data_IF_214588498792
#
_entry.id   IF_214588498792
#
_cell.length_a   1.000
_cell.length_b   1.000
_cell.length_c   1.000
_cell.angle_alpha   90.00
_cell.angle_beta   90.00
_cell.angle_gamma   90.00
#
_symmetry.space_group_name_H-M   'P 1'
#
loop_
_entity.id
_entity.type
_entity.pdbx_description
1 polymer ?
#
# COMPACT_ATOMS: atom_id res chain seq x y z
N UNK A 1 5.77 21.39 19.23
CA UNK A 1 6.94 22.23 18.27
C UNK A 1 6.89 22.13 16.96
N UNK A 2 6.87 23.11 16.36
CA UNK A 2 6.67 23.42 14.96
C UNK A 2 7.79 23.11 14.84
N UNK A 3 7.75 22.32 13.35
CA UNK A 3 9.03 21.91 12.49
C UNK A 3 8.46 22.45 10.79
N UNK A 4 9.45 23.15 10.55
CA UNK A 4 9.45 23.36 8.78
C UNK A 4 10.17 22.66 7.73
N UNK A 5 9.33 21.63 7.14
CA UNK A 5 9.21 21.25 5.88
C UNK A 5 9.72 21.90 4.67
N UNK A 6 11.39 21.75 4.65
CA UNK A 6 11.84 22.67 3.41
C UNK A 6 11.52 22.49 2.09
N UNK A 7 11.09 21.34 1.52
CA UNK A 7 10.73 20.74 0.15
C UNK A 7 8.65 20.65 0.52
N UNK A 8 8.36 20.46 1.12
CA UNK A 8 6.46 20.85 1.19
C UNK A 8 6.65 22.37 1.50
N UNK A 9 7.28 23.24 2.03
CA UNK A 9 7.07 24.72 2.42
C UNK A 9 6.19 24.76 3.36
N UNK A 10 5.39 23.93 3.90
CA UNK A 10 4.60 24.08 5.27
C UNK A 10 5.43 23.31 6.58
N UNK A 11 4.81 24.25 7.70
CA UNK A 11 4.77 24.38 8.88
C UNK A 11 4.12 23.30 9.70
N UNK A 12 4.94 22.17 10.06
CA UNK A 12 3.97 21.24 10.85
C UNK A 12 4.21 20.59 11.96
N UNK A 13 3.36 20.28 13.09
CA UNK A 13 3.87 19.82 14.37
C UNK A 13 4.44 18.23 14.54
N UNK A 14 6.17 18.37 14.80
CA UNK A 14 6.44 16.99 14.79
C UNK A 14 6.38 15.80 15.41
N UNK A 15 4.96 16.16 16.54
CA UNK A 15 4.82 15.03 17.65
C UNK A 15 3.52 14.65 16.83
N UNK A 16 2.67 15.59 15.75
CA UNK A 16 1.47 14.87 14.99
C UNK A 16 2.17 14.25 14.04
N UNK A 17 3.50 14.46 13.20
CA UNK A 17 4.43 13.67 11.82
C UNK A 17 4.75 12.41 13.14
N UNK A 18 5.64 11.84 13.76
CA UNK A 18 5.59 10.76 14.93
C UNK A 18 4.77 10.11 15.06
N UNK A 19 3.12 11.08 15.16
CA UNK A 19 2.18 10.07 16.19
C UNK A 19 1.28 9.38 14.77
N UNK A 20 1.62 10.14 13.72
CA UNK A 20 0.74 10.02 12.82
C UNK A 20 2.03 8.45 11.68
N UNK A 21 3.19 8.93 11.95
CA UNK A 21 4.29 7.68 11.47
C UNK A 21 3.86 6.36 12.84
N UNK A 22 3.80 6.74 14.14
CA UNK A 22 3.77 5.53 15.17
C UNK A 22 2.07 5.11 14.70
N UNK A 23 1.01 5.40 14.52
CA UNK A 23 -0.28 4.99 14.05
C UNK A 23 -0.52 3.87 12.57
N UNK A 24 0.11 4.73 11.78
CA UNK A 24 -0.04 3.99 10.59
C UNK A 24 1.35 2.83 10.78
N UNK A 25 2.55 3.14 11.38
CA UNK A 25 3.30 2.13 11.40
C UNK A 25 2.61 1.15 12.49
N UNK A 26 1.89 1.35 13.54
CA UNK A 26 1.12 -0.11 13.96
C UNK A 26 0.11 -0.81 13.21
N UNK A 27 -0.35 0.21 12.08
CA UNK A 27 -1.44 -0.77 10.96
C UNK A 27 -0.50 -1.05 10.04
N UNK A 28 0.03 -0.92 9.70
CA UNK A 28 1.12 -1.10 8.61
C UNK A 28 1.79 -2.21 9.19
N UNK A 29 1.99 -2.61 10.64
CA UNK A 29 2.31 -3.79 10.92
C UNK A 29 1.31 -5.40 11.38
N UNK A 30 0.38 -4.70 11.73
CA UNK A 30 -1.25 -5.29 11.58
C UNK A 30 -1.54 -6.26 10.52
N UNK A 31 -1.28 -5.51 9.70
CA UNK A 31 -1.83 -5.98 8.52
C UNK A 31 -1.03 -6.52 7.47
N UNK A 32 0.10 -6.23 7.01
CA UNK A 32 1.37 -6.30 6.42
C UNK A 32 0.89 -5.45 4.93
N UNK A 33 0.22 -4.61 5.07
CA UNK A 33 0.01 -3.75 3.76
C UNK A 33 0.93 -2.69 3.27
N UNK A 34 1.87 -2.60 3.94
CA UNK A 34 2.79 -1.40 4.05
C UNK A 34 2.33 -0.12 4.36
N UNK A 35 1.18 0.10 4.67
CA UNK A 35 1.20 1.94 5.62
C UNK A 35 1.01 2.97 4.85
N UNK A 36 1.79 2.51 3.84
CA UNK A 36 1.75 3.65 2.55
C UNK A 36 0.49 4.29 2.22
N UNK A 37 -0.90 3.60 2.58
CA UNK A 37 -2.01 4.20 1.44
C UNK A 37 -2.77 4.45 2.75
N UNK A 38 -2.35 4.62 3.86
CA UNK A 38 -2.86 5.49 4.75
C UNK A 38 -2.14 6.56 4.77
N UNK A 39 -0.87 6.98 4.96
CA UNK A 39 -0.25 7.92 5.35
C UNK A 39 -0.28 8.65 4.05
N UNK A 40 -0.16 8.47 2.67
CA UNK A 40 -0.42 9.54 2.36
C UNK A 40 -1.62 10.27 1.70
N UNK A 41 -3.01 10.02 2.04
CA UNK A 41 -3.74 10.58 1.90
C UNK A 41 -4.05 11.23 3.69
N UNK A 42 -3.58 10.51 4.97
CA UNK A 42 -3.20 11.63 6.03
C UNK A 42 -2.16 12.44 5.72
N UNK A 43 -1.06 12.90 4.75
CA UNK A 43 -0.10 13.75 4.79
C UNK A 43 -0.43 14.62 3.84
N UNK A 44 -1.63 14.34 3.02
CA UNK A 44 -2.82 15.38 2.09
C UNK A 44 -3.74 16.20 2.95
N UNK A 45 -4.23 15.64 4.15
CA UNK A 45 -4.87 15.99 4.61
C UNK A 45 -4.49 17.56 5.79
N UNK A 46 -3.20 17.37 6.20
CA UNK A 46 -2.59 18.01 6.80
C UNK A 46 -1.99 18.94 5.35
N UNK A 47 -1.94 19.05 4.65
CA UNK A 47 -1.42 20.36 3.53
C UNK A 47 0.01 19.90 2.98
N UNK A 48 0.33 18.73 2.99
CA UNK A 48 1.35 18.42 2.18
C UNK A 48 1.20 17.76 0.92
N UNK A 49 2.36 18.25 -0.20
CA UNK A 49 2.12 18.22 -1.67
C UNK A 49 1.90 16.87 -1.91
N UNK A 50 0.86 16.24 -2.96
CA UNK A 50 1.52 15.10 -3.12
C UNK A 50 2.69 14.26 -3.64
N UNK A 51 3.26 15.04 -4.59
CA UNK A 51 4.68 14.04 -5.30
C UNK A 51 5.81 14.54 -4.30
N UNK A 52 5.75 15.68 -2.80
CA UNK A 52 6.04 15.54 -1.42
C UNK A 52 6.07 14.27 -0.69
N UNK A 53 4.51 13.84 -0.58
CA UNK A 53 4.02 13.00 0.62
C UNK A 53 4.39 11.64 0.42
N UNK A 54 4.27 11.59 -1.78
CA UNK A 54 4.70 10.01 -2.31
C UNK A 54 6.04 9.61 -1.99
N UNK A 55 7.21 10.60 -2.34
CA UNK A 55 8.55 10.19 -2.26
C UNK A 55 9.05 10.20 -0.97
N UNK A 56 8.31 10.67 0.18
CA UNK A 56 8.88 10.95 1.42
C UNK A 56 8.57 9.36 2.27
N UNK A 57 7.04 9.14 2.14
CA UNK A 57 6.66 8.28 2.57
C UNK A 57 7.10 6.60 2.86
N UNK A 58 7.18 6.52 1.14
CA UNK A 58 8.26 5.54 0.89
C UNK A 58 9.60 5.05 1.79
N UNK A 59 10.48 5.90 2.53
CA UNK A 59 11.28 5.76 3.15
C UNK A 59 10.68 5.08 4.70
N UNK A 60 9.59 5.30 5.20
CA UNK A 60 8.74 4.74 6.15
C UNK A 60 8.18 3.54 6.16
N UNK A 61 7.78 3.18 4.88
CA UNK A 61 7.32 2.22 4.19
C UNK A 61 8.69 0.81 4.18
N UNK A 62 9.19 1.36 3.53
CA UNK A 62 10.90 -0.05 3.29
C UNK A 62 10.70 0.03 4.89
N UNK A 63 10.79 1.35 5.71
CA UNK A 63 12.10 0.37 6.79
C UNK A 63 10.51 -0.35 7.83
N UNK A 64 9.43 0.06 7.58
CA UNK A 64 8.27 -0.63 8.53
C UNK A 64 8.26 -2.14 7.46
N UNK A 65 8.34 -2.40 6.68
CA UNK A 65 8.55 -3.33 5.98
C UNK A 65 8.89 -3.74 6.12
N UNK A 66 10.47 -3.72 6.51
CA UNK A 66 11.52 -4.56 6.27
C UNK A 66 11.85 -5.15 8.23
N UNK A 67 11.18 -4.73 8.99
CA UNK A 67 11.05 -5.09 10.71
C UNK A 67 9.34 -6.20 10.55
N UNK A 68 8.52 -5.69 9.51
CA UNK A 68 7.37 -6.86 9.32
C UNK A 68 7.96 -8.10 8.61
N UNK A 69 8.48 -8.47 7.60
CA UNK A 69 9.25 -9.43 6.83
C UNK A 69 9.86 -10.00 7.95
N UNK A 70 10.79 -9.72 8.61
CA UNK A 70 11.91 -10.46 9.54
C UNK A 70 11.23 -11.39 10.47
N UNK A 71 10.10 -10.59 10.96
CA UNK A 71 8.88 -11.14 11.24
C UNK A 71 8.17 -12.69 10.69
N UNK A 72 7.90 -12.79 10.05
CA UNK A 72 7.10 -13.36 8.68
C UNK A 72 8.00 -14.63 8.42
N UNK A 73 9.54 -14.37 8.35
CA UNK A 73 11.00 -15.15 7.66
C UNK A 73 10.88 -15.96 9.12
N UNK A 74 10.98 -15.56 9.84
CA UNK A 74 11.40 -16.76 11.31
C UNK A 74 10.51 -17.50 11.63
N UNK A 75 8.81 -16.97 11.05
CA UNK A 75 7.67 -18.08 10.76
C UNK A 75 7.61 -18.73 9.52
N UNK A 76 8.72 -19.06 8.69
CA UNK A 76 8.34 -19.23 7.82
C UNK A 76 7.29 -19.49 6.73
N UNK A 77 6.39 -17.72 6.83
CA UNK A 77 5.41 -17.83 6.26
C UNK A 77 5.38 -16.67 5.11
N UNK A 78 6.53 -16.81 4.34
CA UNK A 78 7.65 -15.42 3.20
C UNK A 78 7.34 -16.97 1.84
N UNK A 79 6.64 -16.65 1.02
CA UNK A 79 6.98 -17.44 0.11
C UNK A 79 8.00 -16.81 -1.50
N UNK A 80 9.39 -16.88 -0.83
CA UNK A 80 10.74 -16.30 -1.89
C UNK A 80 10.64 -16.46 -3.00
N UNK A 81 9.94 -17.51 -3.36
CA UNK A 81 9.44 -17.39 -5.13
C UNK A 81 8.12 -17.14 -5.47
N UNK A 82 7.23 -16.95 -4.93
CA UNK A 82 6.06 -16.01 -5.41
C UNK A 82 6.51 -14.81 -5.52
N UNK A 83 7.07 -14.51 -4.11
CA UNK A 83 7.57 -13.02 -4.48
C UNK A 83 8.85 -12.51 -5.49
N UNK A 84 9.66 -12.99 -5.70
CA UNK A 84 10.86 -12.56 -6.64
C UNK A 84 9.76 -12.56 -8.68
N UNK A 85 9.05 -13.42 -8.43
CA UNK A 85 8.26 -13.05 -9.53
C UNK A 85 7.15 -11.74 -9.63
N UNK A 86 6.52 -12.07 -8.24
CA UNK A 86 6.12 -10.42 -8.19
C UNK A 86 6.75 -9.09 -8.05
N UNK A 87 8.05 -9.31 -7.49
CA UNK A 87 9.19 -8.30 -7.75
C UNK A 87 9.59 -8.10 -9.25
N UNK A 88 9.72 -8.97 -9.79
CA UNK A 88 10.26 -9.02 -11.33
C UNK A 88 8.89 -7.58 -12.03
N UNK A 89 8.00 -8.08 -12.00
CA UNK A 89 7.12 -7.48 -12.26
C UNK A 89 6.76 -6.69 -11.72
N UNK A 90 6.97 -6.22 -10.19
CA UNK A 90 6.44 -4.74 -9.80
C UNK A 90 8.06 -3.80 -9.94
N UNK A 91 9.11 -4.35 -10.36
CA UNK A 91 9.71 -3.56 -10.59
C UNK A 91 10.29 -2.59 -12.10
N UNK A 92 9.60 -3.86 -13.09
CA UNK A 92 9.03 -3.39 -14.43
C UNK A 92 7.84 -2.37 -14.46
N UNK A 93 6.87 -2.54 -13.39
CA UNK A 93 5.96 -1.70 -13.31
C UNK A 93 6.38 -0.37 -12.53
N UNK A 94 6.77 -0.61 -11.57
CA UNK A 94 6.97 0.96 -10.52
C UNK A 94 8.36 1.70 -11.81
N UNK A 95 9.14 1.08 -13.22
CA UNK A 95 9.79 2.29 -13.90
C UNK A 95 8.49 3.07 -14.72
N UNK A 96 7.79 1.86 -15.34
CA UNK A 96 6.48 2.31 -15.79
C UNK A 96 5.93 3.39 -15.42
N UNK A 97 5.00 3.26 -13.53
CA UNK A 97 4.40 3.75 -13.01
C UNK A 97 5.42 5.38 -12.95
N UNK A 98 6.60 5.66 -12.83
CA UNK A 98 7.47 6.76 -12.26
C UNK A 98 7.54 7.61 -13.79
N UNK A 99 7.59 6.92 -14.90
CA UNK A 99 7.69 7.66 -16.06
C UNK A 99 6.54 8.18 -16.47
N UNK A 100 5.14 7.67 -15.93
CA UNK A 100 3.74 8.38 -16.24
C UNK A 100 3.54 9.18 -14.96
N UNK A 101 3.90 9.14 -13.81
CA UNK A 101 4.10 9.94 -12.71
C UNK A 101 4.89 11.61 -12.96
N UNK A 102 5.88 11.24 -13.71
CA UNK A 102 6.59 12.04 -14.52
C UNK A 102 6.23 12.86 -15.42
N UNK A 103 5.87 12.33 -16.13
CA UNK A 103 4.63 13.03 -17.58
C UNK A 103 3.93 13.73 -16.80
N UNK A 104 2.89 13.37 -15.95
CA UNK A 104 1.73 13.69 -15.47
C UNK A 104 1.94 14.99 -14.74
N UNK A 105 3.21 15.26 -13.45
CA UNK A 105 3.73 16.18 -12.96
C UNK A 105 4.23 17.20 -13.65
N UNK A 106 4.62 17.29 -15.21
CA UNK A 106 4.95 18.07 -16.02
C UNK A 106 3.83 18.92 -16.29
N UNK A 107 2.80 18.08 -16.56
CA UNK A 107 1.43 18.61 -17.04
C UNK A 107 0.20 19.18 -15.71
N UNK A 108 0.94 19.36 -14.81
CA UNK A 108 0.17 19.74 -13.24
C UNK A 108 -0.84 18.99 -12.93
N UNK A 109 -0.91 17.60 -13.66
CA UNK A 109 -2.28 16.89 -13.64
C UNK A 109 -1.89 15.63 -12.26
N UNK A 110 -1.21 15.60 -11.62
CA UNK A 110 -0.92 14.65 -10.70
C UNK A 110 -1.29 14.34 -9.34
N UNK A 111 -2.14 15.64 -8.88
CA UNK A 111 -2.70 16.30 -7.84
C UNK A 111 -4.32 15.26 -7.86
N UNK A 112 -4.61 15.72 -9.18
CA UNK A 112 -5.96 14.88 -9.59
C UNK A 112 -5.57 13.61 -10.06
N UNK A 113 -4.49 12.83 -10.12
CA UNK A 113 -4.90 11.51 -10.98
C UNK A 113 -4.41 10.87 -9.57
N UNK A 114 -3.50 11.19 -8.65
CA UNK A 114 -3.57 10.41 -7.07
C UNK A 114 -5.07 10.52 -6.43
N UNK A 115 -5.37 11.44 -6.61
CA UNK A 115 -6.62 11.80 -5.74
C UNK A 115 -7.84 10.08 -6.41
N UNK A 116 -7.84 10.86 -7.66
CA UNK A 116 -8.52 10.10 -8.31
C UNK A 116 -8.40 8.06 -8.14
N UNK A 117 -7.00 7.72 -8.64
CA UNK A 117 -6.58 6.45 -8.69
C UNK A 117 -7.15 5.92 -7.09
N UNK A 118 -7.06 7.30 -5.66
CA UNK A 118 -7.24 6.63 -4.66
C UNK A 118 -8.86 6.65 -4.04
N UNK A 119 -9.58 7.21 -4.74
CA UNK A 119 -10.92 6.71 -4.75
C UNK A 119 -11.54 6.10 -5.62
N UNK A 120 -10.66 5.72 -6.62
CA UNK A 120 -10.87 4.55 -7.26
C UNK A 120 -10.83 3.23 -6.63
N UNK A 121 -9.31 3.05 -6.58
CA UNK A 121 -8.93 1.40 -5.90
C UNK A 121 -9.72 1.30 -4.25
N UNK A 122 -9.21 2.33 -3.37
CA UNK A 122 -9.71 2.30 -1.87
C UNK A 122 -11.14 2.28 -2.33
N UNK A 123 -11.81 2.52 -2.86
CA UNK A 123 -13.84 2.76 -2.98
C UNK A 123 -13.78 0.99 -3.70
N UNK A 124 -12.95 0.78 -4.66
CA UNK A 124 -13.64 -0.63 -5.07
C UNK A 124 -12.67 -1.72 -4.19
N UNK A 125 -11.65 -1.44 -3.94
CA UNK A 125 -11.00 -2.88 -2.90
C UNK A 125 -11.64 -2.56 -1.42
N UNK A 126 -11.64 -1.46 -0.88
CA UNK A 126 -12.53 -1.61 0.82
C UNK A 126 -13.72 -2.22 0.16
N UNK A 127 -15.25 -1.60 -0.54
CA UNK A 127 -16.03 -2.06 -1.16
C UNK A 127 -15.82 -3.38 -1.09
N UNK A 128 -15.13 -4.25 -1.86
CA UNK A 128 -15.21 -5.77 -2.25
C UNK A 128 -14.77 -6.29 -1.08
N UNK A 129 -13.53 -6.02 -0.49
CA UNK A 129 -13.54 -6.20 1.54
C UNK A 129 -14.39 -6.30 2.57
N UNK A 130 -15.25 -5.01 2.12
CA UNK A 130 -16.17 -5.34 2.97
C UNK A 130 -17.15 -6.26 2.90
N UNK A 131 -17.61 -6.10 2.08
CA UNK A 131 -19.21 -7.29 1.49
C UNK A 131 -18.20 -8.81 1.61
N UNK A 132 -17.60 -9.35 1.32
CA UNK A 132 -16.68 -10.48 1.76
C UNK A 132 -16.61 -10.64 2.99
N UNK A 133 -16.35 -10.06 3.87
CA UNK A 133 -15.79 -10.07 5.19
C UNK A 133 -17.93 -9.89 5.89
N UNK A 134 -18.79 -9.42 5.69
CA UNK A 134 -19.83 -9.36 6.14
C UNK A 134 -20.60 -10.66 5.54
N UNK A 135 -20.24 -11.72 4.42
CA UNK A 135 -20.63 -12.98 3.97
C UNK A 135 -20.07 -13.95 4.69
N UNK A 136 -18.55 -13.83 5.53
CA UNK A 136 -17.81 -14.25 5.94
C UNK A 136 -18.62 -14.62 6.98
N UNK A 137 -18.96 -13.30 8.29
CA UNK A 137 -19.60 -13.87 9.14
C UNK A 137 -20.62 -13.95 9.45
N UNK A 138 -22.33 -13.78 7.69
CA UNK A 138 -23.04 -14.51 7.71
C UNK A 138 -23.04 -16.30 7.70
N UNK A 139 -21.73 -16.31 7.16
CA UNK A 139 -21.28 -17.99 6.73
C UNK A 139 -21.28 -18.40 8.30
N UNK A 140 -20.24 -18.23 9.15
CA UNK A 140 -20.59 -18.38 10.46
C UNK A 140 -21.19 -18.79 10.74
N UNK A 141 -22.34 -18.00 10.88
CA UNK A 141 -23.78 -17.82 11.62
C UNK A 141 -24.47 -18.69 10.96
N UNK A 142 -24.76 -19.74 10.18
CA UNK A 142 -25.19 -21.06 8.90
C UNK A 142 -24.43 -22.33 9.62
N UNK A 143 -24.71 -23.20 10.52
CA UNK A 143 -23.81 -24.75 10.72
C UNK A 143 -24.42 -25.08 8.87
N UNK A 144 -22.91 -25.49 7.78
CA UNK A 144 -22.85 -25.97 7.44
C UNK A 144 -22.99 -26.15 6.11
N UNK A 145 -22.11 -25.57 5.43
CA UNK A 145 -21.79 -25.52 4.18
C UNK A 145 -19.90 -25.45 3.99
N UNK A 146 -18.54 -26.44 4.11
CA UNK A 146 -17.69 -25.78 3.82
C UNK A 146 -17.67 -25.18 2.45
N UNK A 147 -16.84 -24.18 2.27
CA UNK A 147 -16.89 -23.43 1.26
C UNK A 147 -16.11 -24.16 -0.25
N UNK A 148 -16.96 -24.61 -1.01
CA UNK A 148 -16.67 -25.10 -2.24
C UNK A 148 -15.60 -24.16 -2.96
N UNK A 149 -14.57 -25.03 -2.49
CA UNK A 149 -13.53 -24.22 -3.58
C UNK A 149 -13.55 -23.95 -4.96
N UNK A 150 -13.98 -22.97 -5.18
CA UNK A 150 -14.07 -22.71 -6.72
C UNK A 150 -12.49 -22.57 -8.08
N UNK A 151 -12.37 -23.79 -7.77
CA UNK A 151 -11.01 -24.24 -8.49
C UNK A 151 -11.29 -24.34 -10.10
N UNK A 152 -11.45 -22.98 -10.66
CA UNK A 152 -10.70 -23.44 -12.17
C UNK A 152 -11.09 -22.16 -13.04
N UNK A 153 -10.29 -21.37 -13.01
CA UNK A 153 -9.88 -19.93 -13.22
C UNK A 153 -9.17 -19.89 -14.74
N UNK A 154 -9.42 -18.54 -15.38
CA UNK A 154 -8.59 -18.96 -16.59
C UNK A 154 -6.92 -19.20 -16.17
N UNK A 155 -6.52 -18.69 -14.94
CA UNK A 155 -5.03 -18.80 -14.73
C UNK A 155 -4.49 -19.75 -14.73
N UNK A 156 -5.15 -21.05 -14.60
CA UNK A 156 -4.27 -22.43 -14.65
C UNK A 156 -4.37 -22.98 -16.23
N UNK A 157 -4.78 -22.25 -17.02
CA UNK A 157 -4.54 -22.73 -18.45
C UNK A 157 -3.29 -22.39 -19.18
N UNK A 158 -2.89 -21.31 -18.63
CA UNK A 158 -1.52 -20.37 -19.04
C UNK A 158 -0.04 -21.26 -19.44
N UNK A 159 0.84 -21.03 -20.08
CA UNK A 159 1.87 -21.82 -20.31
C UNK A 159 2.82 -21.56 -18.99
N UNK A 160 3.74 -22.28 -19.01
CA UNK A 160 5.40 -21.99 -17.63
C UNK A 160 4.17 -22.21 -16.12
N UNK A 161 4.01 -23.15 -15.92
CA UNK A 161 3.93 -23.74 -14.67
C UNK A 161 4.84 -24.08 -13.92
N UNK A 162 4.69 -22.85 -12.79
CA UNK A 162 5.58 -23.20 -11.49
C UNK A 162 5.00 -23.41 -10.27
N UNK A 163 5.76 -24.65 -8.89
CA UNK A 163 5.38 -24.60 -8.22
C UNK A 163 5.61 -23.94 -6.93
N UNK A 164 4.89 -23.69 -6.53
CA UNK A 164 4.89 -22.06 -5.20
C UNK A 164 4.55 -23.04 -3.88
N UNK A 165 5.59 -23.70 -3.20
CA UNK A 165 5.42 -24.86 -2.28
C UNK A 165 4.96 -24.07 -0.96
N UNK A 166 5.45 -22.75 -0.58
CA UNK A 166 4.82 -22.51 0.23
C UNK A 166 3.51 -22.01 0.52
N UNK A 167 3.55 -21.38 -0.95
CA UNK A 167 1.95 -21.13 -1.38
C UNK A 167 0.57 -22.01 -1.82
N UNK A 168 1.10 -23.20 -1.49
CA UNK A 168 0.57 -24.69 -2.24
C UNK A 168 -0.28 -24.43 -3.32
N UNK A 169 0.19 -23.50 -4.52
CA UNK A 169 -0.47 -23.00 -5.24
C UNK A 169 0.86 -23.69 -6.97
N UNK A 170 -0.11 -24.72 -7.89
CA UNK A 170 0.25 -24.73 -8.77
C UNK A 170 -0.36 -23.66 -10.07
N UNK A 171 0.27 -22.94 -10.18
CA UNK A 171 -0.41 -21.70 -11.08
C UNK A 171 1.11 -21.04 -12.36
N UNK A 172 0.87 -20.28 -13.22
CA UNK A 172 1.48 -20.40 -14.51
C UNK A 172 2.51 -18.75 -13.76
N UNK A 173 3.69 -18.70 -14.40
CA UNK A 173 4.14 -17.29 -13.66
C UNK A 173 3.50 -16.23 -14.41
N UNK A 174 3.10 -16.36 -15.44
CA UNK A 174 2.11 -14.64 -16.17
C UNK A 174 1.40 -14.32 -15.44
N UNK A 175 0.07 -14.92 -14.69
CA UNK A 175 -0.58 -14.05 -13.83
C UNK A 175 0.04 -12.93 -12.36
N UNK A 176 0.89 -13.33 -11.40
CA UNK A 176 1.42 -12.72 -10.97
C UNK A 176 2.60 -11.71 -11.28
N UNK A 177 3.03 -12.32 -12.42
CA UNK A 177 3.81 -11.21 -13.24
C UNK A 177 3.31 -9.94 -13.62
N UNK A 178 1.95 -10.31 -14.22
CA UNK A 178 1.23 -9.43 -14.44
C UNK A 178 0.15 -8.38 -13.48
N UNK A 179 -0.15 -8.99 -12.33
CA UNK A 179 -0.50 -8.53 -10.70
C UNK A 179 0.86 -7.25 -10.22
N UNK A 180 1.88 -8.33 -10.21
CA UNK A 180 3.50 -7.34 -10.24
C UNK A 180 3.63 -5.97 -10.71
N UNK A 181 3.31 -6.19 -11.91
CA UNK A 181 3.58 -5.03 -12.55
C UNK A 181 2.60 -3.86 -12.70
N UNK A 182 1.03 -4.13 -12.53
CA UNK A 182 -0.15 -3.30 -12.50
C UNK A 182 0.29 -2.82 -10.75
N UNK A 183 0.21 -3.62 -9.85
CA UNK A 183 0.45 -3.31 -8.28
C UNK A 183 1.58 -1.91 -8.41
N UNK A 184 2.93 -2.17 -9.08
CA UNK A 184 4.08 -1.97 -9.08
C UNK A 184 3.67 -0.39 -9.59
N UNK A 185 3.16 -0.31 -11.02
CA UNK A 185 2.80 0.81 -11.19
C UNK A 185 1.84 1.75 -10.37
N UNK A 186 0.74 1.17 -10.11
CA UNK A 186 -0.23 1.78 -9.12
C UNK A 186 0.73 2.09 -7.88
N UNK A 187 1.88 1.49 -7.26
CA UNK A 187 2.31 1.61 -5.75
C UNK A 187 3.48 2.91 -6.31
N UNK A 188 3.86 2.98 -7.44
CA UNK A 188 4.56 4.51 -8.24
C UNK A 188 3.89 5.35 -8.14
N UNK A 189 2.61 5.68 -8.82
CA UNK A 189 1.81 6.89 -8.58
C UNK A 189 1.68 7.16 -7.85
N UNK A 190 1.08 6.70 -6.72
CA UNK A 190 -0.14 6.88 -5.31
C UNK A 190 0.99 6.70 -4.36
N UNK A 191 2.27 6.37 -4.21
CA UNK A 191 3.45 6.31 -3.12
C UNK A 191 2.97 5.29 -2.06
N UNK A 192 1.79 4.65 -2.40
CA UNK A 192 1.05 3.11 -1.48
C UNK A 192 2.24 1.90 -1.05
N UNK A 193 3.37 1.94 -1.69
CA UNK A 193 4.27 0.53 -1.40
C UNK A 193 3.40 -0.64 -2.35
N UNK A 194 2.12 -0.49 -2.81
CA UNK A 194 1.80 -1.07 -3.33
C UNK A 194 0.95 -2.85 -2.37
N UNK A 195 0.80 -2.44 -1.30
CA UNK A 195 0.72 -3.70 -0.51
C UNK A 195 -0.85 -3.33 -0.51
N UNK A 196 -1.93 -2.47 -0.12
CA UNK A 196 -3.34 -2.56 -0.40
C UNK A 196 -3.89 -3.42 -1.14
N UNK A 197 -3.17 -3.20 -2.52
CA UNK A 197 -3.82 -3.80 -3.62
C UNK A 197 -3.26 -4.91 -3.54
N UNK A 198 -1.80 -5.48 -3.66
CA UNK A 198 -1.13 -6.81 -3.26
C UNK A 198 -1.80 -7.66 -2.78
N UNK A 199 -2.52 -7.87 -1.28
CA UNK A 199 -2.84 -8.03 -0.48
C UNK A 199 -4.35 -8.67 -1.19
N UNK A 200 -5.47 -8.22 -1.50
CA UNK A 200 -6.31 -8.91 -2.17
C UNK A 200 -6.33 -9.15 -3.15
N UNK A 201 -5.27 -8.82 -4.22
CA UNK A 201 -5.08 -9.46 -5.30
C UNK A 201 -4.25 -11.02 -5.57
N UNK A 202 -3.08 -11.21 -4.18
CA UNK A 202 -2.81 -12.45 -4.01
C UNK A 202 -3.89 -13.44 -3.50
N UNK A 203 -4.95 -12.88 -2.66
CA UNK A 203 -6.18 -13.63 -2.12
C UNK A 203 -7.40 -14.42 -3.04
N UNK A 204 -7.14 -12.97 -4.00
CA UNK A 204 -8.67 -13.32 -4.90
C UNK A 204 -8.23 -14.03 -6.04
N UNK A 205 -7.52 -13.27 -6.75
CA UNK A 205 -7.08 -13.47 -7.91
C UNK A 205 -6.05 -14.39 -8.20
N UNK A 206 -4.78 -14.77 -7.11
CA UNK A 206 -4.02 -16.00 -7.17
C UNK A 206 -4.25 -17.01 -6.32
N UNK A 207 -5.54 -16.84 -5.15
CA UNK A 207 -6.21 -17.67 -4.43
C UNK A 207 -5.00 -18.04 -3.21
N UNK A 208 -3.74 -17.12 -3.17
CA UNK A 208 -2.32 -17.42 -1.85
C UNK A 208 -3.83 -17.95 -0.44
N UNK A 209 -2.67 -18.56 -0.13
CA UNK A 209 -3.81 -18.53 2.02
C UNK A 209 -2.94 -17.43 2.28
N UNK A 210 -4.06 -16.66 3.02
CA UNK A 210 -3.77 -15.40 4.22
C UNK A 210 -2.46 -15.79 4.28
N UNK A 211 -2.43 -16.79 5.25
CA UNK A 211 -1.55 -16.80 6.09
C UNK A 211 0.11 -16.74 5.43
N UNK A 212 0.26 -16.65 4.40
CA UNK A 212 1.67 -16.71 3.61
C UNK A 212 1.18 -15.41 2.73
N UNK A 213 0.38 -14.75 2.84
CA UNK A 213 -0.03 -13.76 1.97
C UNK A 213 0.87 -12.38 2.60
N UNK A 214 0.77 -11.97 3.46
CA UNK A 214 1.61 -11.13 4.31
C UNK A 214 2.57 -10.78 4.56
N UNK A 215 3.68 -11.88 4.34
CA UNK A 215 4.66 -11.80 4.55
C UNK A 215 5.36 -11.78 3.27
N UNK A 216 5.00 -12.87 1.94
CA UNK A 216 5.31 -12.56 0.42
C UNK A 216 4.88 -10.90 0.07
N UNK A 217 3.94 -10.29 -0.06
CA UNK A 217 3.86 -8.92 -0.02
C UNK A 217 4.84 -7.99 0.95
N UNK A 218 5.22 -8.09 2.07
CA UNK A 218 6.16 -7.27 2.82
C UNK A 218 6.96 -7.57 1.83
N UNK A 219 8.09 -8.64 1.87
CA UNK A 219 9.15 -8.84 0.72
C UNK A 219 8.87 -8.18 -0.39
N UNK A 220 7.96 -8.51 -1.09
CA UNK A 220 7.93 -7.42 -2.47
C UNK A 220 8.19 -5.82 -2.35
N UNK A 221 7.00 -5.38 -1.10
CA UNK A 221 6.86 -4.21 -1.02
C UNK A 221 8.47 -3.72 -0.85
N UNK A 222 8.91 -4.43 0.03
CA UNK A 222 10.36 -3.94 0.46
C UNK A 222 11.43 -3.21 -0.73
N UNK A 223 11.29 -3.64 -1.99
CA UNK A 223 12.40 -3.99 -3.27
C UNK A 223 11.85 -3.01 -4.16
N UNK A 224 10.59 -3.17 -4.53
CA UNK A 224 9.10 -2.17 -4.83
C UNK A 224 9.62 -0.50 -4.50
N UNK A 225 9.10 -0.80 -3.08
CA UNK A 225 8.81 0.48 -3.07
C UNK A 225 10.59 1.41 -2.60
N UNK A 226 11.62 0.37 -2.53
CA UNK A 226 13.18 1.27 -2.40
C UNK A 226 13.16 1.70 -4.01
N UNK A 227 13.11 0.89 -4.84
CA UNK A 227 13.25 1.39 -6.16
C UNK A 227 12.52 2.51 -6.62
N UNK A 228 11.27 2.49 -6.12
CA UNK A 228 10.21 3.45 -6.31
C UNK A 228 10.98 4.69 -5.81
N UNK A 229 10.90 4.94 -4.35
CA UNK A 229 12.12 5.98 -3.59
C UNK A 229 13.38 6.36 -4.63
N UNK A 230 14.64 4.94 -5.08
CA UNK A 230 14.96 5.70 -5.74
C UNK A 230 15.26 6.55 -7.17
N UNK A 231 14.30 6.03 -8.09
CA UNK A 231 13.56 6.55 -9.03
C UNK A 231 13.15 8.07 -8.58
N UNK A 232 12.41 8.21 -7.62
CA UNK A 232 11.39 9.57 -7.03
C UNK A 232 13.10 10.49 -6.45
N UNK A 233 13.62 9.79 -5.68
CA UNK A 233 14.69 10.58 -4.94
C UNK A 233 15.61 11.57 -6.43
N UNK A 234 16.30 10.86 -7.20
CA UNK A 234 17.03 10.75 -8.37
C UNK A 234 16.28 11.37 -9.71
N UNK A 235 15.34 11.77 -9.83
CA UNK A 235 14.45 12.64 -11.23
C UNK A 235 13.57 13.49 -10.50
N UNK A 236 13.46 13.25 -8.99
CA UNK A 236 11.97 14.67 -8.62
C UNK A 236 13.09 15.20 -7.53
N UNK A 237 13.76 15.01 -6.83
CA UNK A 237 14.36 15.88 -5.59
C UNK A 237 13.21 15.79 -4.50
N UNK A 238 11.99 15.08 -4.73
CA UNK A 238 10.89 15.06 -3.50
C UNK A 238 11.05 15.04 -2.64
N UNK A 239 12.32 14.28 -1.84
CA UNK A 239 12.06 13.68 -0.95
C UNK A 239 12.21 14.68 0.62
N UNK A 240 11.63 15.04 1.24
CA UNK A 240 11.62 15.63 2.89
C UNK A 240 12.66 14.74 3.65
N UNK A 241 13.89 15.22 3.75
CA UNK A 241 14.71 14.30 5.05
C UNK A 241 14.11 14.53 6.57
N UNK A 242 13.59 15.84 6.91
CA UNK A 242 12.88 15.84 8.22
C UNK A 242 11.49 15.09 8.05
N UNK A 243 10.82 15.42 7.14
CA UNK A 243 9.93 14.31 7.53
C UNK A 243 9.76 13.00 7.39
N UNK A 244 10.94 12.30 6.80
CA UNK A 244 11.40 11.35 6.13
C UNK A 244 11.59 10.53 7.61
N UNK A 245 12.41 11.28 8.20
CA UNK A 245 13.37 10.46 9.76
C UNK A 245 11.59 10.50 10.95
N UNK A 246 11.14 11.76 10.69
CA UNK A 246 9.99 11.59 11.62
C UNK A 246 9.27 10.30 11.59
N UNK A 247 8.66 10.26 10.23
CA UNK A 247 7.63 9.28 9.78
C UNK A 247 8.46 7.87 10.12
N UNK A 248 9.60 7.89 9.67
CA UNK A 248 10.47 6.42 9.81
C UNK A 248 10.57 6.09 11.79
N UNK A 249 10.83 7.07 12.34
CA UNK A 249 11.00 6.76 13.74
C UNK A 249 9.63 6.00 14.24
N UNK A 250 8.50 7.01 14.00
CA UNK A 250 7.10 6.80 14.36
C UNK A 250 6.81 5.36 13.87
N UNK A 251 7.14 5.37 12.77
CA UNK A 251 6.63 3.90 11.64
C UNK A 251 7.45 2.95 12.45
N UNK A 252 8.64 2.84 12.59
CA UNK A 252 9.33 1.87 12.94
C UNK A 252 8.78 1.21 14.06
N UNK A 253 8.78 2.02 14.74
CA UNK A 253 8.22 1.70 16.71
C UNK A 253 6.57 1.19 16.24
N UNK A 254 6.00 1.83 15.57
CA UNK A 254 4.28 1.63 15.17
C UNK A 254 4.46 -0.01 14.73
N UNK A 255 5.20 -0.37 14.15
CA UNK A 255 4.89 -1.39 13.28
C UNK A 255 5.71 -2.83 14.17
N UNK A 256 6.72 -2.79 15.16
CA UNK A 256 6.98 -3.74 15.98
C UNK A 256 5.86 -3.90 17.16
N UNK A 257 4.99 -3.14 17.51
CA UNK A 257 3.95 -3.21 17.98
C UNK A 257 2.66 -3.61 17.40
N UNK A 258 2.45 -3.43 16.27
CA UNK A 258 1.64 -3.45 15.43
C UNK A 258 1.75 -4.96 14.95
N UNK A 259 2.74 -5.63 14.55
CA UNK A 259 2.90 -7.22 14.00
C UNK A 259 2.77 -7.67 15.06
N UNK A 260 3.03 -7.25 16.68
CA UNK A 260 3.10 -7.88 18.24
C UNK A 260 1.04 -8.52 17.86
N UNK A 261 0.51 -7.30 17.57
CA UNK A 261 -0.88 -6.84 18.02
C UNK A 261 -1.69 -8.22 17.12
N UNK A 262 -0.94 -7.92 15.76
CA UNK A 262 -1.81 -9.02 14.36
C UNK A 262 -1.41 -9.78 14.87
N UNK A 263 -0.59 -10.98 15.61
CA UNK A 263 -0.63 -12.14 15.67
C UNK A 263 -1.29 -12.70 16.76
N UNK A 264 -2.11 -11.89 17.68
CA UNK A 264 -3.51 -11.91 18.58
C UNK A 264 -4.61 -12.10 17.66
N UNK A 265 -4.65 -11.64 16.75
CA UNK A 265 -5.97 -10.86 15.71
C UNK A 265 -6.32 -12.14 15.09
N UNK A 266 -7.65 -12.95 14.96
CA UNK A 266 -7.94 -13.34 14.08
C UNK A 266 -8.26 -13.38 12.30
N UNK A 267 -7.52 -13.79 11.47
CA UNK A 267 -7.51 -12.89 10.18
C UNK A 267 -8.90 -12.52 10.27
N UNK A 268 -9.93 -13.27 10.11
CA UNK A 268 -11.00 -12.51 9.96
C UNK A 268 -11.51 -10.97 10.19
N UNK A 269 -10.82 -10.85 11.15
CA UNK A 269 -11.26 -9.87 12.46
C UNK A 269 -10.29 -8.30 11.65
N UNK A 270 -8.90 -8.68 11.73
CA UNK A 270 -7.69 -8.52 10.60
C UNK A 270 -8.45 -7.41 9.56
N UNK A 271 -9.18 -8.65 8.85
CA UNK A 271 -9.50 -8.37 7.10
C UNK A 271 -10.64 -7.09 7.69
N UNK A 272 -11.46 -7.02 8.87
CA UNK A 272 -12.93 -6.29 8.91
C UNK A 272 -12.05 -4.82 9.52
N UNK A 273 -11.34 -4.64 9.89
CA UNK A 273 -10.73 -3.67 10.51
C UNK A 273 -9.89 -3.01 9.55
N UNK A 274 -8.96 -3.58 8.42
CA UNK A 274 -8.97 -2.67 7.22
C UNK A 274 -9.86 -2.43 6.42
N UNK A 275 -10.76 -3.08 6.18
CA UNK A 275 -12.28 -2.66 5.05
C UNK A 275 -12.78 -1.08 5.62
N UNK A 276 -13.01 -1.38 7.11
CA UNK A 276 -13.82 -0.27 7.93
C UNK A 276 -12.74 1.13 7.31
N UNK A 277 -11.65 0.72 7.72
CA UNK A 277 -10.64 2.06 8.11
C UNK A 277 -10.22 2.50 6.64
N UNK A 278 -10.69 1.20 5.47
CA UNK A 278 -10.40 1.81 3.72
C UNK A 278 -11.32 2.82 3.44
N UNK A 279 -12.58 2.07 3.94
CA UNK A 279 -14.16 2.99 3.40
C UNK A 279 -14.21 4.27 4.41
N UNK A 280 -13.59 4.44 5.57
CA UNK A 280 -13.34 5.82 6.01
C UNK A 280 -12.29 6.88 5.22
N UNK A 281 -11.36 6.08 4.91
CA UNK A 281 -10.21 7.31 4.17
C UNK A 281 -10.85 7.57 2.60
N UNK A 282 -11.63 6.50 2.46
CA UNK A 282 -11.96 6.27 0.90
C UNK A 282 -13.41 7.73 0.96
N UNK A 283 -14.34 8.02 2.10
CA UNK A 283 -15.01 8.39 2.35
C UNK A 283 -15.12 9.99 2.16
N UNK A 284 -13.44 10.17 2.80
CA UNK A 284 -13.44 11.28 3.65
C UNK A 284 -12.45 12.01 1.82
N UNK A 285 -11.80 11.14 1.39
CA UNK A 285 -11.27 11.74 0.22
C UNK A 285 -12.55 12.03 -0.88
N UNK A 286 -13.21 11.33 -0.84
CA UNK A 286 -14.57 10.89 -1.90
C UNK A 286 -15.40 12.67 -1.58
N UNK A 287 -15.39 12.97 -0.32
CA UNK A 287 -16.08 14.20 0.44
C UNK A 287 -15.25 15.17 -0.01
N UNK A 288 -14.01 15.11 -0.25
CA UNK A 288 -13.09 16.36 -0.41
C UNK A 288 -12.92 16.62 -1.65
N UNK A 289 -13.13 15.51 -2.44
CA UNK A 289 -13.61 15.98 -3.95
C UNK A 289 -14.70 16.82 -4.56
N UNK A 290 -15.89 16.40 -3.85
CA UNK A 290 -17.33 16.75 -3.86
C UNK A 290 -17.76 17.76 -3.74
N UNK A 291 -17.04 18.06 -2.53
CA UNK A 291 -17.11 19.55 -2.13
C UNK A 291 -16.50 20.24 -2.45
N UNK A 292 -17.11 21.72 -2.18
CA UNK A 292 -16.62 22.69 -2.82
C UNK A 292 -15.35 23.13 -2.06
N UNK A 293 -13.81 23.44 -2.56
CA UNK A 293 -12.96 23.72 -1.55
C UNK A 293 -13.09 25.14 -1.12
N UNK A 294 -12.89 24.80 0.21
CA UNK A 294 -12.53 26.71 0.94
C UNK A 294 -12.00 27.34 0.10
N UNK A 295 -10.83 27.66 -0.10
CA UNK A 295 -10.38 28.28 -1.79
C UNK A 295 -10.50 27.73 -2.81
N UNK A 296 -11.16 28.45 -3.47
CA UNK A 296 -11.87 29.23 -4.89
C UNK A 296 -10.58 28.35 -5.46
N UNK A 297 -8.89 28.96 -5.18
CA UNK A 297 -7.68 29.55 -6.26
C UNK A 297 -7.01 29.09 -5.25
N UNK A 298 -5.75 27.83 -5.51
CA UNK A 298 -4.71 27.66 -5.06
C UNK A 298 -3.91 28.75 -5.54
N UNK A 299 -3.38 29.65 -4.91
CA UNK A 299 -2.14 29.99 -5.79
C UNK A 299 -0.64 29.06 -6.34
N UNK A 300 -1.18 28.28 -7.20
CA UNK A 300 0.33 27.19 -7.73
C UNK A 300 1.37 28.24 -7.40
N UNK A 301 2.44 28.09 -7.31
CA UNK A 301 4.26 28.44 -6.64
C UNK A 301 4.20 28.66 -8.06
N UNK A 302 4.52 29.64 -8.73
CA UNK A 302 4.83 29.55 -10.48
C UNK A 302 6.46 28.55 -10.47
N UNK A 303 6.22 27.30 -11.38
CA UNK A 303 6.86 26.45 -11.09
C UNK A 303 8.97 27.39 -11.35
N UNK A 304 9.28 27.20 -10.16
CA UNK A 304 10.86 27.94 -10.19
C UNK A 304 12.20 26.39 -10.50
N UNK A 305 12.44 26.79 -11.41
CA UNK A 305 13.56 25.71 -11.76
C UNK A 305 13.46 24.09 -11.09
#
# INVERSE_FOLDING_TARGET
MQIYLPIAEVSVNAFLLLGLGGIVGILSGMFGVGGGFLMTPLLFFIGIPPAVAVATEANQIVASSFSGVLAHVKRKTVDFRMGTVLLIGGLVGAALGVLVFNYLKAQGQVDLLVKLCYVLFLGIIGALMFVESLNAIRKSKKPGKAPKRKQRGWIHALPFKMRFRTSGLYISVIPPLIVGVAVGVLAAIMGVGGGFIMVPAMIYLLGMPTKVVVGTSLFQIIFVTAFTTLLHATTNFTVDMVLAVLLLVGGVFGAQVGTRIGTKLKAEQLRILLAIMVLAVCGKLAFDLLVMPSELYSLGAAGGH
#
